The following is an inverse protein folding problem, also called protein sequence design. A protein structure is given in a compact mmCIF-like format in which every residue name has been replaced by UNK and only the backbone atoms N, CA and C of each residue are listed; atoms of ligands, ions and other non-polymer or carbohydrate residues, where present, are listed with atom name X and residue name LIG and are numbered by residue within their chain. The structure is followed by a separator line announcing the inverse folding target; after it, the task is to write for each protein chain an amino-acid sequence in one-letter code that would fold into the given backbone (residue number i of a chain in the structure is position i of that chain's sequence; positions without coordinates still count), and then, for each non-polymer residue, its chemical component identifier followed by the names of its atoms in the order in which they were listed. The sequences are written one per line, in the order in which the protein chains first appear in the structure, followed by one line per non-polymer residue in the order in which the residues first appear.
data_IF_288130098667
#
_entry.id   IF_288130098667
#
_cell.length_a   1.000
_cell.length_b   1.000
_cell.length_c   1.000
_cell.angle_alpha   90.00
_cell.angle_beta   90.00
_cell.angle_gamma   90.00
#
_symmetry.space_group_name_H-M   'P 1'
#
loop_
_entity.id
_entity.type
_entity.pdbx_description
1 polymer ?
#
# COMPACT_ATOMS: atom_id res chain seq x y z
N UNK A 1 -18.18 3.55 7.47
CA UNK A 1 -18.02 2.94 6.11
C UNK A 1 -17.46 1.51 6.48
N UNK A 2 -17.71 0.49 6.06
CA UNK A 2 -17.58 -0.99 6.05
C UNK A 2 -16.22 -1.07 6.00
N UNK A 3 -15.12 -1.74 7.25
CA UNK A 3 -14.37 -2.54 7.53
C UNK A 3 -13.77 -3.68 6.87
N UNK A 4 -12.95 -4.35 6.12
CA UNK A 4 -12.71 -5.56 5.53
C UNK A 4 -12.99 -6.29 6.59
N UNK A 5 -13.59 -7.30 6.80
CA UNK A 5 -13.56 -8.11 8.09
C UNK A 5 -12.75 -9.62 7.39
N UNK A 6 -11.99 -9.88 8.98
CA UNK A 6 -10.80 -11.01 8.69
C UNK A 6 -12.00 -12.31 7.98
N UNK A 7 -13.05 -12.56 8.30
CA UNK A 7 -14.06 -13.46 7.51
C UNK A 7 -14.28 -13.31 6.05
N UNK A 8 -14.07 -11.85 5.66
CA UNK A 8 -14.59 -11.37 4.34
C UNK A 8 -12.90 -11.71 3.44
N UNK A 9 -11.60 -11.50 4.34
CA UNK A 9 -10.42 -11.85 3.49
C UNK A 9 -10.16 -13.39 3.85
N UNK A 10 -10.38 -14.05 4.23
CA UNK A 10 -10.85 -15.59 4.01
C UNK A 10 -11.65 -16.08 3.22
N UNK A 11 -12.43 -15.53 3.11
CA UNK A 11 -13.94 -16.15 2.11
C UNK A 11 -13.17 -15.46 0.63
N UNK A 12 -12.56 -14.32 0.36
CA UNK A 12 -12.18 -13.96 -1.02
C UNK A 12 -10.59 -14.84 -1.47
N UNK A 13 -9.55 -15.60 -0.14
CA UNK A 13 -8.68 -16.00 -0.61
C UNK A 13 -9.21 -17.44 -0.80
N UNK A 14 -9.95 -18.61 -0.43
CA UNK A 14 -10.50 -19.49 -0.59
C UNK A 14 -11.47 -19.28 -2.03
N UNK A 15 -11.85 -18.38 -2.28
CA UNK A 15 -12.73 -18.14 -3.63
C UNK A 15 -11.75 -18.20 -4.48
N UNK A 16 -10.62 -17.38 -3.89
CA UNK A 16 -9.33 -16.98 -5.01
C UNK A 16 -8.15 -18.26 -5.21
N UNK A 17 -8.33 -18.89 -4.81
CA UNK A 17 -7.60 -20.38 -4.54
C UNK A 17 -7.94 -21.43 -5.61
N UNK A 18 -9.70 -21.50 -5.18
CA UNK A 18 -10.61 -22.24 -6.18
C UNK A 18 -10.83 -21.85 -7.52
N UNK A 19 -10.44 -20.61 -7.76
CA UNK A 19 -10.37 -20.40 -8.98
C UNK A 19 -9.54 -19.65 -9.50
N UNK A 20 -8.28 -19.84 -9.40
CA UNK A 20 -6.95 -19.79 -9.98
C UNK A 20 -6.51 -18.26 -10.41
N UNK A 21 -7.43 -17.82 -9.30
CA UNK A 21 -7.38 -16.23 -8.99
C UNK A 21 -5.28 -15.75 -9.20
N UNK A 22 -4.65 -16.53 -8.06
CA UNK A 22 -3.55 -16.14 -7.67
C UNK A 22 -2.83 -16.45 -8.80
N UNK A 23 -2.76 -17.83 -9.17
CA UNK A 23 -2.15 -18.38 -11.25
C UNK A 23 -2.42 -16.95 -11.71
N UNK A 24 -3.66 -16.17 -12.22
CA UNK A 24 -3.90 -15.25 -13.10
C UNK A 24 -3.31 -13.62 -12.96
N UNK A 25 -2.92 -13.83 -11.55
CA UNK A 25 -2.34 -12.83 -11.30
C UNK A 25 -0.84 -12.48 -11.22
N UNK A 26 -0.35 -13.67 -11.31
CA UNK A 26 1.29 -14.22 -11.26
C UNK A 26 1.62 -14.20 -13.03
N UNK A 27 0.56 -14.67 -13.70
CA UNK A 27 0.71 -14.40 -15.79
C UNK A 27 0.55 -13.12 -15.73
N UNK A 28 -0.59 -12.40 -15.26
CA UNK A 28 -0.36 -10.99 -15.42
C UNK A 28 0.89 -10.37 -14.61
N UNK A 29 1.95 -11.00 -13.92
CA UNK A 29 3.14 -10.17 -13.34
C UNK A 29 4.41 -10.76 -14.16
N UNK A 30 4.24 -11.81 -15.08
CA UNK A 30 5.33 -12.70 -15.70
C UNK A 30 4.95 -12.00 -16.65
N UNK A 31 3.72 -11.42 -17.52
CA UNK A 31 3.54 -10.67 -18.53
C UNK A 31 4.69 -9.08 -18.73
N UNK A 32 4.67 -8.91 -17.47
CA UNK A 32 5.29 -6.90 -17.56
C UNK A 32 6.48 -7.77 -18.23
N UNK A 33 7.10 -6.29 -19.00
CA UNK A 33 8.28 -6.28 -19.84
C UNK A 33 9.49 -6.34 -18.70
N UNK A 34 10.54 -7.21 -18.91
CA UNK A 34 11.65 -6.62 -17.81
C UNK A 34 12.73 -5.43 -18.18
N UNK A 35 13.03 -5.36 -17.12
CA UNK A 35 14.00 -4.08 -16.95
C UNK A 35 15.29 -4.31 -15.62
N UNK A 36 16.59 -3.56 -16.23
CA UNK A 36 17.58 -3.59 -14.95
C UNK A 36 17.26 -2.74 -13.93
N UNK A 37 16.86 -3.20 -12.41
CA UNK A 37 16.25 -2.13 -11.79
C UNK A 37 18.08 -2.33 -10.51
N UNK A 38 18.73 -1.58 -10.26
CA UNK A 38 20.29 -1.33 -9.11
C UNK A 38 19.34 -1.96 -7.97
N UNK A 39 18.72 -1.84 -7.70
CA UNK A 39 17.91 -2.44 -6.09
C UNK A 39 18.33 -1.13 -5.16
N UNK A 40 18.45 -0.12 -5.30
CA UNK A 40 18.70 0.90 -4.47
C UNK A 40 17.47 1.06 -3.24
N UNK A 41 16.65 0.75 -3.94
CA UNK A 41 15.36 1.25 -2.84
C UNK A 41 14.84 2.48 -2.44
N UNK A 42 15.59 3.36 -3.58
CA UNK A 42 14.99 5.04 -3.20
C UNK A 42 13.22 5.53 -3.57
N UNK A 43 13.02 4.12 -4.49
CA UNK A 43 11.59 4.76 -5.01
C UNK A 43 10.32 3.67 -3.46
N UNK A 44 11.26 3.13 -2.78
CA UNK A 44 10.44 2.23 -1.54
C UNK A 44 10.07 3.40 -0.12
N UNK A 45 9.20 4.50 -0.72
CA UNK A 45 8.89 5.95 -0.16
C UNK A 45 7.98 5.71 0.33
N UNK A 46 6.54 4.91 -0.49
CA UNK A 46 4.66 5.50 0.07
C UNK A 46 4.08 3.77 -0.28
N UNK A 47 3.11 4.41 0.58
CA UNK A 47 2.16 3.18 0.49
C UNK A 47 1.50 3.47 -0.77
N UNK A 48 1.94 2.27 -1.79
CA UNK A 48 1.13 2.37 -3.23
C UNK A 48 -0.28 2.06 -3.40
N UNK A 49 -1.23 2.26 -4.00
CA UNK A 49 -2.43 2.23 -4.43
C UNK A 49 -2.18 0.56 -4.96
N UNK A 50 -3.38 -0.31 -4.56
CA UNK A 50 -3.40 -1.66 -4.99
C UNK A 50 -4.46 -2.36 -5.31
N UNK A 51 -4.87 -3.73 -6.26
CA UNK A 51 -5.99 -4.31 -6.03
C UNK A 51 -6.32 -4.86 -4.92
N UNK A 52 -7.04 -5.23 -5.31
CA UNK A 52 -8.23 -6.33 -3.36
C UNK A 52 -6.84 -7.65 -4.28
N UNK A 53 -6.94 -8.32 -4.99
CA UNK A 53 -6.09 -9.52 -5.49
C UNK A 53 -4.96 -9.68 -5.07
N UNK A 54 -3.85 -8.16 -4.99
CA UNK A 54 -2.56 -7.71 -4.65
C UNK A 54 -2.25 -7.73 -3.20
N UNK A 55 -3.80 -7.29 -2.55
CA UNK A 55 -3.64 -7.08 -0.81
C UNK A 55 -4.10 -8.84 -0.61
N UNK A 56 -4.64 -9.77 -1.47
CA UNK A 56 -5.07 -11.19 -0.34
C UNK A 56 -3.83 -11.88 -0.44
N UNK A 57 -3.02 -11.63 -1.89
CA UNK A 57 -1.95 -12.36 -2.52
C UNK A 57 -0.32 -11.76 -0.99
N UNK A 58 -0.54 -10.65 -1.13
CA UNK A 58 0.31 -10.13 -0.31
C UNK A 58 0.31 -10.61 1.83
N UNK A 59 -1.22 -10.66 1.54
CA UNK A 59 -2.01 -11.21 2.93
C UNK A 59 -1.43 -12.67 3.16
N UNK A 60 -1.75 -13.36 2.94
CA UNK A 60 -1.23 -14.90 2.03
C UNK A 60 0.23 -14.94 2.61
N UNK A 61 1.25 -14.04 1.84
CA UNK A 61 2.73 -14.51 2.16
C UNK A 61 2.93 -13.77 3.18
N UNK A 62 2.43 -13.15 3.65
CA UNK A 62 2.79 -12.55 5.39
C UNK A 62 2.68 -13.80 6.12
N UNK A 63 1.14 -13.84 6.30
CA UNK A 63 0.45 -14.82 7.13
C UNK A 63 1.45 -16.31 7.41
N UNK A 64 1.82 -16.79 5.65
CA UNK A 64 3.21 -17.86 6.09
C UNK A 64 4.16 -17.74 6.39
N UNK A 65 4.62 -16.51 6.96
CA UNK A 65 6.04 -15.90 7.43
C UNK A 65 5.37 -15.40 8.55
N UNK A 66 6.07 -15.62 9.84
CA UNK A 66 5.22 -14.79 10.74
C UNK A 66 6.17 -14.63 11.27
N UNK A 67 7.25 -14.47 11.60
CA UNK A 67 8.67 -13.14 11.85
C UNK A 67 8.61 -11.99 11.27
N UNK A 68 8.21 -12.41 9.56
CA UNK A 68 8.13 -11.30 8.46
C UNK A 68 7.00 -10.24 8.83
N UNK A 69 6.00 -10.84 9.13
CA UNK A 69 4.93 -10.77 9.40
C UNK A 69 5.05 -9.46 10.39
N UNK A 70 5.27 -10.08 11.35
CA UNK A 70 5.92 -9.36 13.13
C UNK A 70 6.25 -8.17 12.35
N UNK A 71 7.21 -7.87 12.07
CA UNK A 71 8.63 -6.96 11.25
C UNK A 71 7.30 -6.03 10.88
N UNK A 72 7.05 -6.60 9.71
CA UNK A 72 5.93 -5.53 8.97
C UNK A 72 5.11 -4.76 9.28
N UNK A 73 4.32 -5.53 10.38
CA UNK A 73 2.95 -5.27 10.82
C UNK A 73 3.41 -3.89 11.76
N UNK A 74 4.52 -3.99 13.02
CA UNK A 74 5.31 -2.67 13.62
C UNK A 74 5.52 -1.48 12.70
N UNK A 75 5.92 -1.73 11.25
CA UNK A 75 6.46 -1.08 10.72
C UNK A 75 5.06 -0.18 9.97
N UNK A 76 4.31 -1.14 9.59
CA UNK A 76 2.54 -0.53 9.06
C UNK A 76 2.24 0.51 9.98
N UNK A 77 2.15 -0.05 11.03
CA UNK A 77 1.27 0.62 12.48
C UNK A 77 2.29 2.09 12.68
N UNK A 78 3.50 2.35 12.14
CA UNK A 78 4.26 3.19 12.46
C UNK A 78 3.79 4.33 11.03
N UNK A 79 4.16 3.56 9.91
CA UNK A 79 3.90 4.52 8.54
C UNK A 79 2.41 5.00 8.96
N UNK A 80 1.58 4.61 9.19
CA UNK A 80 -0.01 4.74 8.92
C UNK A 80 0.10 6.04 9.91
N UNK A 81 0.15 5.66 11.70
CA UNK A 81 -0.41 6.75 12.11
C UNK A 81 0.48 8.19 12.58
N UNK A 82 1.59 7.74 12.08
CA UNK A 82 2.62 8.79 11.92
C UNK A 82 2.49 9.60 10.22
N UNK A 83 2.19 9.28 9.39
CA UNK A 83 1.86 9.92 8.20
C UNK A 83 1.65 11.20 7.93
N UNK A 84 0.84 11.85 9.28
CA UNK A 84 0.85 13.30 8.81
C UNK A 84 2.03 14.12 9.20
N UNK A 85 3.14 13.16 9.99
CA UNK A 85 3.43 13.92 10.73
C UNK A 85 5.50 14.22 10.87
N UNK A 86 5.70 12.60 10.23
CA UNK A 86 6.89 12.23 9.16
C UNK A 86 6.95 11.59 8.10
N UNK A 87 7.57 12.07 7.31
CA UNK A 87 7.81 10.71 6.12
C UNK A 87 8.54 9.79 6.34
N UNK A 88 8.08 8.14 6.48
CA UNK A 88 8.65 7.47 6.99
C UNK A 88 8.65 6.62 5.48
N UNK A 89 9.56 5.81 5.30
CA UNK A 89 10.34 4.98 4.17
C UNK A 89 8.65 3.65 4.28
N UNK A 90 9.00 2.93 2.87
CA UNK A 90 8.00 2.39 2.93
C UNK A 90 8.34 0.49 4.13
N UNK A 91 6.98 0.78 4.85
CA UNK A 91 7.46 -0.47 5.54
C UNK A 91 7.69 -1.73 5.37
N UNK A 92 7.91 -2.29 3.86
CA UNK A 92 8.68 -3.26 3.56
C UNK A 92 9.71 -3.69 3.11
N UNK A 93 10.38 -1.93 3.06
CA UNK A 93 11.37 -1.88 3.23
C UNK A 93 12.35 -2.30 4.52
N UNK A 94 13.75 -2.73 4.11
CA UNK A 94 14.69 -3.70 5.16
C UNK A 94 15.60 -2.51 5.61
N UNK A 95 16.57 -2.68 6.25
CA UNK A 95 17.65 -1.82 6.85
C UNK A 95 18.75 -1.92 6.08
N UNK A 96 18.66 -2.87 4.77
CA UNK A 96 19.93 -3.06 3.49
C UNK A 96 19.08 -2.95 2.10
N UNK A 97 18.10 -1.90 2.55
CA UNK A 97 17.55 -1.25 0.93
C UNK A 97 16.47 -1.99 0.58
N UNK A 98 16.36 -3.37 0.63
CA UNK A 98 15.30 -4.48 0.08
C UNK A 98 14.03 -4.19 0.28
N UNK A 99 13.39 -4.90 -0.53
CA UNK A 99 11.77 -5.20 -0.38
C UNK A 99 11.79 -6.45 0.44
N UNK A 100 10.86 -6.57 1.63
CA UNK A 100 10.57 -8.12 1.82
C UNK A 100 9.91 -8.76 1.65
N UNK A 101 9.04 -7.96 0.77
CA UNK A 101 7.83 -8.93 -0.03
C UNK A 101 8.16 -8.96 -1.39
N UNK A 102 9.43 -8.92 -1.78
CA UNK A 102 9.94 -8.55 -3.40
C UNK A 102 9.07 -9.38 -4.37
N UNK A 103 8.60 -10.91 -3.72
CA UNK A 103 8.28 -11.18 -4.21
C UNK A 103 7.04 -11.29 -4.90
N UNK A 104 6.04 -10.97 -4.08
CA UNK A 104 4.70 -10.55 -3.85
C UNK A 104 4.42 -8.81 -4.41
N UNK A 105 5.18 -8.24 -4.65
CA UNK A 105 5.07 -6.81 -4.76
C UNK A 105 4.08 -6.26 -5.85
N UNK A 106 3.04 -5.09 -5.25
CA UNK A 106 2.75 -4.58 -6.09
C UNK A 106 2.70 -4.29 -7.55
N UNK A 107 1.60 -4.44 -8.42
CA UNK A 107 2.32 -3.73 -10.01
C UNK A 107 2.19 -2.42 -10.13
N UNK A 108 2.05 -1.59 -9.05
CA UNK A 108 2.56 -0.34 -9.05
C UNK A 108 3.71 0.07 -8.63
N UNK A 109 4.84 -0.90 -7.98
CA UNK A 109 6.32 -1.47 -7.34
C UNK A 109 6.57 -1.70 -8.62
N UNK A 110 6.00 -2.80 -9.44
CA UNK A 110 6.73 -3.24 -10.73
C UNK A 110 7.01 -2.10 -11.88
N UNK A 111 6.19 -1.39 -11.94
CA UNK A 111 5.97 -0.50 -13.25
C UNK A 111 6.99 0.48 -12.90
N UNK A 112 7.12 1.07 -11.67
CA UNK A 112 8.08 2.42 -11.44
C UNK A 112 8.69 2.55 -12.24
N UNK A 113 9.47 1.57 -12.63
CA UNK A 113 11.00 2.07 -13.68
C UNK A 113 10.52 2.25 -15.26
N UNK A 114 9.15 1.35 -15.40
CA UNK A 114 8.70 1.34 -16.92
C UNK A 114 7.94 2.71 -17.44
N UNK A 115 8.06 4.07 -16.37
CA UNK A 115 7.74 5.05 -16.51
C UNK A 115 8.39 5.92 -17.84
N UNK A 116 7.51 6.32 -18.61
CA UNK A 116 8.82 7.65 -19.64
C UNK A 116 8.41 8.90 -18.85
N UNK A 117 9.56 9.42 -18.29
CA UNK A 117 10.05 10.53 -17.91
C UNK A 117 9.31 11.83 -17.90
N UNK A 118 8.47 12.09 -19.14
CA UNK A 118 7.41 13.16 -19.03
C UNK A 118 5.97 12.91 -18.55
N UNK A 119 5.56 11.36 -18.43
CA UNK A 119 4.63 10.73 -17.66
C UNK A 119 4.92 11.25 -16.54
N UNK A 120 6.16 10.49 -15.95
CA UNK A 120 6.19 10.32 -14.57
C UNK A 120 5.71 11.62 -13.96
N UNK A 121 6.36 12.61 -14.90
CA UNK A 121 6.56 14.53 -14.52
C UNK A 121 5.34 14.90 -14.48
N UNK A 122 4.35 14.80 -15.60
CA UNK A 122 2.88 15.20 -15.62
C UNK A 122 1.77 14.82 -13.89
N UNK A 123 2.77 12.96 -13.88
CA UNK A 123 1.97 12.93 -12.88
C UNK A 123 2.40 13.76 -11.45
N UNK A 124 3.58 13.73 -11.07
CA UNK A 124 4.34 14.39 -9.87
C UNK A 124 3.57 15.94 -9.39
N UNK A 125 3.22 16.35 -10.80
CA UNK A 125 2.59 17.52 -10.59
C UNK A 125 1.30 17.78 -9.97
N UNK A 126 0.30 16.46 -10.49
CA UNK A 126 -0.89 16.38 -10.27
C UNK A 126 -1.10 15.58 -8.37
N UNK A 127 -0.04 14.97 -8.43
CA UNK A 127 -0.04 14.38 -6.77
C UNK A 127 0.75 15.63 -6.18
N UNK A 128 1.21 16.36 -6.66
CA UNK A 128 1.42 17.65 -5.29
C UNK A 128 0.66 18.88 -5.41
N UNK A 129 -0.52 18.64 -6.19
CA UNK A 129 -1.85 19.67 -6.55
C UNK A 129 -2.55 18.90 -5.32
N UNK A 130 -2.49 17.48 -5.12
CA UNK A 130 -3.85 16.72 -4.91
C UNK A 130 -3.15 16.84 -2.64
N UNK A 131 -2.35 16.56 -2.46
CA UNK A 131 -1.32 16.76 -1.57
C UNK A 131 -1.46 18.08 -0.81
N UNK A 132 -1.22 19.19 -1.17
CA UNK A 132 -1.89 20.35 -0.76
C UNK A 132 -2.88 20.34 -0.80
N UNK A 133 -4.00 20.20 -1.63
CA UNK A 133 -5.51 20.04 -1.27
C UNK A 133 -5.99 19.52 0.06
N UNK A 134 -4.85 18.29 0.30
CA UNK A 134 -5.64 17.49 1.14
C UNK A 134 -5.40 17.84 2.56
N UNK A 135 -4.06 18.88 2.41
CA UNK A 135 -3.09 19.60 3.90
C UNK A 135 -4.48 20.38 4.07
N UNK A 136 -5.27 21.15 3.28
CA UNK A 136 -6.19 22.31 3.56
C UNK A 136 -7.41 21.58 3.84
N UNK A 137 -7.62 20.30 3.15
CA UNK A 137 -8.82 19.99 4.17
C UNK A 137 -8.85 19.19 5.46
N UNK A 138 -7.57 18.82 5.56
CA UNK A 138 -7.10 18.49 6.73
C UNK A 138 -6.63 19.16 8.09
N UNK A 139 -6.54 20.76 7.81
CA UNK A 139 -6.71 22.08 8.62
C UNK A 139 -8.14 22.72 8.87
N UNK A 140 -8.47 22.31 7.44
CA UNK A 140 -10.29 22.75 7.81
C UNK A 140 -10.96 21.87 8.48
N UNK A 141 -10.89 20.39 8.56
CA UNK A 141 -11.76 19.46 9.28
C UNK A 141 -11.07 19.17 10.18
N UNK A 142 -10.26 19.09 10.71
CA UNK A 142 -9.80 18.59 11.79
C UNK A 142 -8.67 19.60 12.87
N UNK A 143 -8.16 20.71 12.38
CA UNK A 143 -7.38 21.55 12.77
C UNK A 143 -6.18 21.46 13.65
N UNK A 144 -5.46 20.24 12.15
CA UNK A 144 -4.36 20.62 12.78
C UNK A 144 -3.62 19.97 11.29
N UNK A 145 -2.56 20.54 11.34
CA UNK A 145 -1.07 20.57 10.07
C UNK A 145 -0.62 19.53 9.87
N UNK A 146 -1.07 19.56 8.65
CA UNK A 146 0.31 18.13 7.85
C UNK A 146 1.87 18.68 7.91
N UNK A 147 2.48 18.44 8.41
CA UNK A 147 3.91 18.87 8.57
C UNK A 147 4.69 18.55 6.41
N UNK A 148 5.13 20.04 6.32
CA UNK A 148 5.51 20.45 4.83
C UNK A 148 6.61 19.24 4.36
N UNK A 149 7.44 18.62 5.32
CA UNK A 149 8.16 17.86 4.63
C UNK A 149 7.55 16.88 3.97
N UNK A 150 6.30 15.98 4.70
CA UNK A 150 5.51 14.79 3.89
C UNK A 150 4.53 15.51 2.76
N UNK A 151 3.83 16.18 2.96
CA UNK A 151 3.07 16.92 2.23
C UNK A 151 4.11 17.66 0.82
N UNK A 152 5.55 17.71 0.63
CA UNK A 152 5.82 18.09 -0.19
C UNK A 152 6.75 16.62 -0.32
N UNK A 153 7.04 16.06 0.31
CA UNK A 153 7.64 14.85 -0.43
C UNK A 153 7.26 14.22 -1.67
N UNK A 154 8.97 13.87 -2.27
CA UNK A 154 8.79 13.46 -3.43
C UNK A 154 9.97 12.05 -3.83
N UNK A 155 9.33 11.28 -4.44
CA UNK A 155 10.27 10.48 -5.08
C UNK A 155 10.60 10.65 -6.37
N UNK A 156 11.97 10.58 -6.88
CA UNK A 156 12.05 11.38 -8.07
C UNK A 156 11.91 10.32 -9.41
N UNK A 157 12.19 10.56 -10.38
CA UNK A 157 12.07 9.53 -11.71
C UNK A 157 13.16 9.03 -11.76
N UNK A 158 13.46 7.47 -11.79
CA UNK A 158 14.19 6.50 -11.83
C UNK A 158 14.76 7.08 -13.16
N UNK A 159 16.66 7.33 -13.10
CA UNK A 159 17.59 7.75 -13.85
C UNK A 159 18.68 6.42 -13.90
N UNK A 160 17.79 5.40 -12.76
CA UNK A 160 19.00 4.28 -13.06
C UNK A 160 18.53 2.97 -13.73
N UNK A 161 17.02 3.16 -13.96
CA UNK A 161 16.59 1.67 -14.31
C UNK A 161 16.25 1.99 -16.20
N UNK A 162 17.11 0.67 -16.36
CA UNK A 162 17.09 0.71 -17.88
C UNK A 162 15.81 -0.56 -18.12
N UNK A 163 14.72 -0.67 -18.82
CA UNK A 163 13.90 -1.33 -19.74
C UNK A 163 14.93 -2.31 -20.72
N UNK A 164 14.10 -3.51 -20.70
CA UNK A 164 15.05 -4.22 -21.56
C UNK A 164 14.93 -3.67 -22.94
N UNK A 165 13.46 -3.35 -23.23
CA UNK A 165 13.57 -3.51 -25.01
C UNK A 165 12.49 -1.43 -24.69
N UNK A 166 11.81 -1.12 -24.18
CA UNK A 166 11.30 0.59 -24.00
C UNK A 166 10.27 0.65 -23.03
N UNK A 167 10.22 1.94 -22.65
CA UNK A 167 9.99 2.61 -21.85
C UNK A 167 8.60 2.05 -21.78
N UNK A 168 7.43 1.78 -21.19
CA UNK A 168 6.20 1.57 -21.38
C UNK A 168 5.22 3.13 -21.33
N UNK A 169 4.30 3.32 -22.32
CA UNK A 169 3.31 4.13 -22.78
C UNK A 169 2.32 3.83 -21.74
N UNK A 170 1.52 4.97 -21.42
CA UNK A 170 0.32 5.22 -20.25
C UNK A 170 -0.80 4.24 -20.87
N UNK A 171 -1.17 3.95 -22.25
CA UNK A 171 -1.86 2.86 -22.36
C UNK A 171 -1.67 1.44 -22.00
N UNK A 172 -0.31 1.60 -22.53
CA UNK A 172 -0.02 -0.13 -22.08
C UNK A 172 0.19 -0.30 -20.75
N UNK A 173 0.57 0.13 -19.58
CA UNK A 173 0.51 0.48 -17.99
C UNK A 173 -1.03 0.40 -17.75
N UNK A 174 -1.68 1.01 -18.09
CA UNK A 174 -3.21 1.07 -17.79
C UNK A 174 -4.04 -0.10 -18.51
N UNK A 175 -3.22 -0.86 -19.44
CA UNK A 175 -3.85 -2.16 -19.75
C UNK A 175 -3.75 -3.17 -18.57
N UNK A 176 -2.17 -2.93 -17.43
CA UNK A 176 -1.99 -4.11 -16.55
C UNK A 176 -2.75 -4.01 -15.63
N UNK A 177 -3.57 -2.29 -15.33
CA UNK A 177 -4.26 -2.09 -13.86
C UNK A 177 -5.68 -2.66 -14.45
N UNK A 178 -6.29 -2.71 -15.93
CA UNK A 178 -7.44 -3.26 -16.58
C UNK A 178 -7.52 -4.70 -16.01
N UNK A 179 -6.65 -5.26 -16.66
CA UNK A 179 -6.43 -6.80 -16.30
C UNK A 179 -6.38 -7.07 -14.57
N UNK A 180 -6.02 -6.66 -13.61
CA UNK A 180 -5.98 -6.76 -12.02
C UNK A 180 -7.93 -5.96 -11.66
N UNK A 181 -8.11 -5.11 -12.10
CA UNK A 181 -9.49 -4.92 -11.86
C UNK A 181 -10.55 -5.79 -12.62
N UNK A 182 -10.49 -6.46 -13.92
CA UNK A 182 -10.93 -7.92 -14.01
C UNK A 182 -10.66 -8.87 -12.78
N UNK A 183 -9.61 -9.20 -12.57
CA UNK A 183 -9.80 -10.11 -11.37
C UNK A 183 -10.34 -9.69 -10.08
N UNK A 184 -10.36 -8.38 -9.53
CA UNK A 184 -11.18 -7.83 -8.57
C UNK A 184 -12.75 -7.81 -8.66
N UNK A 185 -13.00 -7.41 -9.77
CA UNK A 185 -14.28 -7.53 -10.52
C UNK A 185 -14.99 -9.26 -10.12
N UNK A 186 -14.38 -10.19 -9.97
CA UNK A 186 -14.69 -11.70 -9.76
C UNK A 186 -15.03 -11.37 -8.23
N UNK A 187 -14.61 -11.07 -7.60
CA UNK A 187 -14.69 -10.99 -6.32
C UNK A 187 -15.91 -10.35 -5.77
N UNK A 188 -15.98 -9.27 -6.13
CA UNK A 188 -16.86 -8.10 -6.18
C UNK A 188 -18.75 -8.63 -6.92
N UNK A 189 -18.62 -9.16 -7.63
CA UNK A 189 -19.55 -9.85 -8.44
C UNK A 189 -20.40 -10.92 -7.96
N UNK A 190 -19.84 -11.68 -7.33
CA UNK A 190 -19.56 -13.01 -6.70
C UNK A 190 -20.54 -12.50 -5.05
N UNK A 191 -20.42 -11.46 -4.99
CA UNK A 191 -20.77 -11.32 -3.48
C UNK A 191 -19.85 -11.64 -2.53
N UNK A 192 -18.94 -12.11 -2.34
CA UNK A 192 -17.96 -12.46 -1.52
C UNK A 192 -17.29 -11.56 -0.68
N UNK A 193 -17.13 -10.21 -0.80
CA UNK A 193 -17.25 -9.27 -0.27
C UNK A 193 -17.74 -7.65 -0.74
N UNK A 194 -18.19 -6.86 0.21
CA UNK A 194 -19.30 -5.82 0.18
C UNK A 194 -18.25 -4.81 0.71
N UNK A 195 -17.67 -3.80 0.05
CA UNK A 195 -16.76 -2.99 0.58
C UNK A 195 -17.07 -2.22 -0.85
N UNK A 196 -16.71 -1.34 -0.50
CA UNK A 196 -16.76 0.09 -1.22
C UNK A 196 -15.51 -0.32 -2.27
N UNK A 197 -15.94 0.19 -3.75
CA UNK A 197 -14.66 0.22 -4.62
C UNK A 197 -14.06 1.38 -4.20
N UNK A 198 -12.51 0.74 -3.81
CA UNK A 198 -12.00 2.33 -3.53
C UNK A 198 -10.25 2.27 -3.81
N UNK A 199 -9.66 3.57 -4.44
CA UNK A 199 -8.56 3.70 -4.38
C UNK A 199 -7.76 3.90 -2.61
N UNK A 200 -7.50 2.17 -2.66
CA UNK A 200 -6.75 2.07 -1.35
C UNK A 200 -5.26 1.81 -1.23
N UNK A 201 -4.23 2.27 -0.57
CA UNK A 201 -2.97 1.89 -0.79
C UNK A 201 -2.74 0.58 0.29
N UNK A 202 -1.78 -0.29 -0.02
CA UNK A 202 -0.72 -1.12 1.07
C UNK A 202 -1.12 -1.45 2.33
N UNK A 203 -0.72 -0.48 2.62
CA UNK A 203 -0.82 0.21 4.19
C UNK A 203 -2.47 0.35 4.75
N UNK A 204 -3.26 0.72 3.64
CA UNK A 204 -4.54 1.08 4.32
C UNK A 204 -5.04 -0.31 4.37
N UNK A 205 -5.36 -1.39 3.27
CA UNK A 205 -5.95 -2.72 3.00
C UNK A 205 -5.08 -3.49 4.62
N UNK A 206 -3.91 -3.51 4.88
CA UNK A 206 -3.51 -3.89 6.36
C UNK A 206 -3.79 -3.53 7.08
N UNK A 207 -3.43 -2.28 7.62
CA UNK A 207 -4.43 -1.07 8.78
C UNK A 207 -5.65 -1.94 9.01
N UNK A 208 -7.16 -1.87 7.52
CA UNK A 208 -8.40 -2.24 7.66
C UNK A 208 -8.70 -3.58 8.30
N UNK A 209 -7.13 -4.90 7.70
CA UNK A 209 -7.64 -5.96 8.47
C UNK A 209 -6.96 -6.33 9.96
N UNK A 210 -6.42 -5.02 10.44
CA UNK A 210 -6.13 -4.97 11.97
C UNK A 210 -6.84 -4.54 12.67
N UNK A 211 -7.27 -3.70 12.48
CA UNK A 211 -8.36 -2.48 12.88
C UNK A 211 -10.09 -2.37 12.09
N UNK A 212 -10.98 -2.07 13.18
CA UNK A 212 -12.55 -1.00 12.06
C UNK A 212 -11.48 -0.01 11.57
N UNK A 213 -11.94 0.49 10.37
CA UNK A 213 -11.67 1.54 9.70
C UNK A 213 -11.63 2.82 10.86
N UNK A 214 -12.79 2.93 10.81
CA UNK A 214 -13.36 4.00 11.94
C UNK A 214 -12.46 4.35 13.12
N UNK A 215 -12.41 3.33 14.06
CA UNK A 215 -11.33 2.94 15.39
C UNK A 215 -9.62 3.95 15.01
N UNK A 216 -9.31 3.27 13.38
CA UNK A 216 -7.60 3.73 13.18
C UNK A 216 -7.52 5.14 12.56
N UNK A 217 -8.66 5.32 11.76
CA UNK A 217 -8.91 6.84 11.49
C UNK A 217 -8.79 7.76 12.72
N UNK A 218 -9.63 7.57 13.64
CA UNK A 218 -10.13 8.47 14.65
C UNK A 218 -8.73 8.41 15.08
N UNK A 219 -8.42 7.59 15.97
CA UNK A 219 -6.98 7.64 16.31
C UNK A 219 -6.42 8.03 15.96
N UNK A 220 -6.12 8.35 14.99
CA UNK A 220 -4.95 8.73 13.75
C UNK A 220 -4.86 9.95 14.15
N UNK A 221 -6.38 10.74 13.74
CA UNK A 221 -7.19 12.34 13.71
C UNK A 221 -6.14 12.88 14.94
N UNK A 222 -6.88 12.18 16.31
CA UNK A 222 -6.79 12.02 17.56
C UNK A 222 -6.01 12.26 18.10
N UNK A 223 -4.29 11.68 17.46
CA UNK A 223 -2.70 11.47 17.62
C UNK A 223 -2.01 12.59 16.95
N UNK A 224 -2.68 12.49 15.80
CA UNK A 224 -2.18 14.46 15.59
C UNK A 224 -2.71 15.27 15.89
N UNK A 225 -3.79 15.80 16.24
CA UNK A 225 -3.84 17.10 17.13
C UNK A 225 -3.47 17.04 18.56
N UNK A 226 -2.86 15.30 19.11
CA UNK A 226 -2.18 15.69 20.63
C UNK A 226 -0.84 15.09 20.28
N UNK A 227 -0.08 15.79 20.06
CA UNK A 227 1.43 15.11 19.30
C UNK A 227 2.23 14.34 20.88
N UNK A 228 1.54 15.04 21.98
CA UNK A 228 1.97 14.52 23.30
C UNK A 228 1.30 13.16 24.15
N UNK A 229 0.74 13.20 23.30
CA UNK A 229 -0.08 11.29 23.48
C UNK A 229 0.63 10.23 22.31
N UNK A 230 0.92 10.62 21.15
CA UNK A 230 1.34 9.78 20.11
C UNK A 230 2.16 8.59 20.22
N UNK A 231 3.27 8.86 20.96
CA UNK A 231 4.06 7.55 21.10
C UNK A 231 3.62 6.46 22.21
N UNK A 232 2.69 7.31 23.42
CA UNK A 232 2.57 5.98 23.87
C UNK A 232 0.97 5.30 23.36
N UNK A 233 0.33 5.95 22.61
CA UNK A 233 -0.77 5.30 21.77
C UNK A 233 -0.21 4.36 20.57
N UNK A 234 0.54 5.17 20.31
CA UNK A 234 1.33 3.75 19.15
C UNK A 234 1.73 2.86 19.71
N UNK A 235 2.65 2.72 21.01
CA UNK A 235 3.17 1.76 21.81
C UNK A 235 2.28 1.03 21.86
N UNK A 236 1.15 1.52 22.94
CA UNK A 236 0.16 0.52 23.30
C UNK A 236 -0.15 -0.16 22.55
N UNK A 237 -0.95 0.20 21.10
CA UNK A 237 -1.80 -0.21 19.77
C UNK A 237 -0.75 -1.42 18.82
N UNK A 238 0.57 -1.05 18.59
CA UNK A 238 1.46 -2.81 18.85
C UNK A 238 1.85 -3.43 19.96
N UNK A 239 1.86 -3.20 20.72
CA UNK A 239 1.64 -4.14 21.80
C UNK A 239 0.52 -4.88 21.97
N UNK A 240 -0.83 -4.46 21.74
CA UNK A 240 -1.64 -5.38 21.17
C UNK A 240 -1.99 -6.24 20.28
N UNK A 241 -1.87 -5.57 18.72
CA UNK A 241 -1.28 -6.15 18.19
C UNK A 241 -1.00 -7.69 17.64
N UNK A 242 0.52 -7.51 18.80
CA UNK A 242 1.42 -8.35 18.96
C UNK A 242 1.05 -9.30 19.91
N UNK A 243 0.15 -9.29 20.78
CA UNK A 243 -0.41 -10.21 22.24
C UNK A 243 -1.64 -10.82 21.26
N UNK A 244 -2.30 -10.29 20.35
CA UNK A 244 -3.31 -10.85 19.95
C UNK A 244 -2.64 -12.19 18.54
N UNK A 245 -1.07 -11.65 18.32
CA UNK A 245 -0.36 -12.75 17.13
C UNK A 245 -0.04 -13.90 17.92
N UNK A 246 -0.08 -13.69 19.25
CA UNK A 246 0.46 -15.00 20.38
C UNK A 246 -0.56 -15.72 20.34
N UNK A 247 -1.98 -15.48 20.71
CA UNK A 247 -3.09 -16.47 20.67
C UNK A 247 -3.76 -17.37 19.84
N UNK A 248 -2.99 -17.12 18.27
CA UNK A 248 -3.42 -18.03 17.63
C UNK A 248 -2.62 -19.37 17.62
#
# INVERSE_FOLDING_TARGET
MTSIKNKDILNCIDYSTKNKLFNKLNDVYESLPTGNCSGCGNCCMESVGINLIEFLNIFCYLEDRADLRRRCIIKIVDYYFEEYSKKNSCPFKDDNNRCLIYEVRPLNCRLFGHWKKEDYNKNLDNVTKKNNAYKDLMKRQHGFEINDEVVNYRIDYCESFIPSKDYLSKSERLSFFDELMILDSKLYSNSIIDIDFKDRGIVEYLIESLFYRDLAYNVKIRISKEPKIKKRTINRIKRLILLESYIK
#
